data_IF_391325620978
#
_entry.id   IF_391325620978
#
_cell.length_a   1.000
_cell.length_b   1.000
_cell.length_c   1.000
_cell.angle_alpha   90.00
_cell.angle_beta   90.00
_cell.angle_gamma   90.00
#
_symmetry.space_group_name_H-M   'P 1'
#
loop_
_entity.id
_entity.type
_entity.pdbx_description
1 polymer ?
#
# COMPACT_ATOMS: atom_id res chain seq x y z
N UNK A 1 -8.35 3.18 8.39
CA UNK A 1 -7.32 2.37 8.42
C UNK A 1 -6.43 3.06 7.44
N UNK A 2 -5.37 3.52 7.64
CA UNK A 2 -4.25 4.29 6.39
C UNK A 2 -3.84 3.26 5.78
N UNK A 3 -2.99 3.48 4.56
CA UNK A 3 -2.15 2.58 3.98
C UNK A 3 -0.95 2.66 4.34
N UNK A 4 -0.56 4.08 5.24
CA UNK A 4 0.70 4.05 5.82
C UNK A 4 0.90 3.10 6.92
N UNK A 5 -0.07 2.61 7.66
CA UNK A 5 -0.27 1.72 9.07
C UNK A 5 -0.03 0.29 8.35
N UNK A 6 -0.75 0.19 7.37
CA UNK A 6 -0.16 -1.64 6.70
C UNK A 6 1.23 -1.73 6.20
N UNK A 7 1.72 -0.73 5.48
CA UNK A 7 2.75 -0.44 5.21
C UNK A 7 4.31 -0.81 6.39
N UNK A 8 3.55 -0.13 7.63
CA UNK A 8 4.55 0.02 8.75
C UNK A 8 4.35 -1.52 9.01
N UNK A 9 3.26 -2.02 9.05
CA UNK A 9 2.84 -3.65 9.75
C UNK A 9 3.45 -4.90 8.75
N UNK A 10 3.79 -4.45 7.48
CA UNK A 10 4.23 -5.16 6.87
C UNK A 10 5.76 -5.11 6.86
N UNK A 11 6.57 -3.97 6.62
CA UNK A 11 7.53 -3.88 7.19
C UNK A 11 8.21 -4.66 8.48
N UNK A 12 7.34 -4.49 9.25
CA UNK A 12 7.69 -4.76 10.29
C UNK A 12 7.90 -6.69 10.48
N UNK A 13 6.85 -7.00 9.95
CA UNK A 13 6.81 -8.35 9.71
C UNK A 13 8.27 -9.04 8.88
N UNK A 14 8.29 -8.26 8.15
CA UNK A 14 10.07 -8.50 7.27
C UNK A 14 10.69 -8.31 8.14
N UNK A 15 11.06 -6.92 8.75
CA UNK A 15 12.24 -7.12 9.85
C UNK A 15 12.38 -7.94 10.78
N UNK A 16 11.11 -9.18 11.61
CA UNK A 16 11.04 -9.63 11.97
C UNK A 16 11.78 -10.74 11.70
N UNK A 17 11.28 -11.17 10.60
CA UNK A 17 11.72 -12.26 9.40
C UNK A 17 12.79 -12.82 9.46
N UNK A 18 13.83 -11.13 9.64
CA UNK A 18 15.75 -11.39 9.60
C UNK A 18 15.59 -11.54 11.41
N UNK A 19 15.31 -11.56 12.04
CA UNK A 19 15.65 -12.02 13.41
C UNK A 19 15.79 -13.03 13.73
N UNK A 20 17.35 -13.99 13.61
CA UNK A 20 17.61 -14.81 14.33
C UNK A 20 16.79 -15.91 15.27
N UNK A 21 16.41 -17.21 15.03
CA UNK A 21 14.67 -17.75 15.75
C UNK A 21 13.74 -17.46 15.52
N UNK A 22 13.54 -16.57 14.44
CA UNK A 22 11.99 -16.09 14.56
C UNK A 22 11.04 -17.02 14.26
N UNK A 23 10.37 -17.75 14.68
CA UNK A 23 9.27 -18.24 14.36
C UNK A 23 7.86 -18.48 12.97
N UNK A 24 8.28 -19.07 12.46
CA UNK A 24 7.55 -18.96 10.81
C UNK A 24 5.84 -18.94 11.19
N UNK A 25 5.79 -19.67 12.55
CA UNK A 25 4.31 -19.25 13.47
C UNK A 25 3.79 -18.20 13.31
N UNK A 26 4.99 -17.00 14.15
CA UNK A 26 4.40 -16.34 14.24
C UNK A 26 4.57 -14.84 13.16
N UNK A 27 5.48 -15.23 12.37
CA UNK A 27 5.36 -14.49 10.88
C UNK A 27 3.86 -14.91 9.85
N UNK A 28 3.54 -16.13 10.48
CA UNK A 28 2.81 -16.43 9.31
C UNK A 28 0.81 -15.60 10.47
N UNK A 29 0.97 -15.39 11.79
CA UNK A 29 -0.13 -14.62 12.45
C UNK A 29 0.26 -13.29 12.00
N UNK A 30 1.11 -12.63 11.66
CA UNK A 30 1.23 -11.21 11.27
C UNK A 30 0.73 -10.96 10.07
N UNK A 31 1.42 -12.01 8.69
CA UNK A 31 0.60 -11.89 7.28
C UNK A 31 -0.84 -12.38 7.64
N UNK A 32 -1.56 -13.03 8.72
CA UNK A 32 -3.02 -13.40 8.66
C UNK A 32 -3.48 -11.76 8.85
N UNK A 33 -3.06 -10.96 10.20
CA UNK A 33 -3.17 -9.76 10.36
C UNK A 33 -3.17 -8.76 9.04
N UNK A 34 -2.39 -8.98 7.94
CA UNK A 34 -2.51 -8.18 6.95
C UNK A 34 -3.07 -8.54 5.85
N UNK A 35 -3.02 -9.54 5.83
CA UNK A 35 -4.16 -9.93 4.42
C UNK A 35 -5.83 -9.38 5.10
N UNK A 36 -6.42 -10.04 6.56
CA UNK A 36 -7.09 -9.76 7.10
C UNK A 36 -7.87 -8.02 6.98
N UNK A 37 -6.57 -7.22 6.90
CA UNK A 37 -6.86 -5.69 6.80
C UNK A 37 -6.39 -5.57 5.51
N UNK A 38 -6.28 -6.20 4.36
CA UNK A 38 -6.26 -5.98 3.20
C UNK A 38 -7.67 -6.32 2.55
N UNK A 39 -8.63 -7.36 2.75
CA UNK A 39 -9.58 -8.07 2.49
C UNK A 39 -8.85 -9.12 1.59
N UNK A 40 -7.67 -9.51 1.82
CA UNK A 40 -7.25 -10.64 0.60
C UNK A 40 -7.73 -11.75 1.03
N UNK A 41 -8.40 -12.32 0.82
CA UNK A 41 -9.04 -13.55 1.24
C UNK A 41 -8.38 -14.57 0.38
N UNK A 42 -7.73 -14.07 -0.62
CA UNK A 42 -7.11 -15.66 -1.80
C UNK A 42 -5.88 -16.41 -0.63
N UNK A 43 -4.87 -14.92 -0.11
CA UNK A 43 -4.04 -15.22 0.86
C UNK A 43 -4.29 -15.81 2.46
N UNK A 44 -5.53 -15.08 2.34
CA UNK A 44 -5.59 -15.04 3.67
C UNK A 44 -5.94 -16.81 3.73
N UNK A 45 -6.85 -17.47 2.82
CA UNK A 45 -7.15 -18.99 2.85
C UNK A 45 -6.15 -19.71 2.97
N UNK A 46 -5.00 -19.72 2.21
CA UNK A 46 -3.79 -20.90 2.59
C UNK A 46 -3.11 -20.85 4.07
N UNK A 47 -2.78 -18.89 4.17
CA UNK A 47 -2.22 -19.04 5.68
C UNK A 47 -3.55 -19.42 6.79
N UNK A 48 -4.59 -19.66 6.53
CA UNK A 48 -5.16 -20.14 7.59
C UNK A 48 -5.05 -21.69 7.77
N UNK A 49 -5.52 -22.07 6.40
CA UNK A 49 -4.73 -23.76 6.56
C UNK A 49 -3.39 -24.04 6.68
N UNK A 50 -1.96 -23.21 7.49
CA UNK A 50 -1.19 -23.50 7.79
C UNK A 50 -0.88 -22.85 9.18
N UNK A 51 -1.76 -22.17 9.65
CA UNK A 51 -2.06 -21.89 10.92
C UNK A 51 -3.08 -23.16 11.93
N UNK A 52 -3.48 -23.46 11.24
CA UNK A 52 -4.79 -24.86 11.37
C UNK A 52 -3.99 -26.26 11.16
N UNK A 53 -3.63 -26.42 10.11
CA UNK A 53 -3.44 -27.40 9.70
C UNK A 53 -4.68 -27.87 8.91
N UNK A 54 -4.61 -29.65 8.51
CA UNK A 54 -5.82 -30.68 8.33
C UNK A 54 -6.12 -31.75 9.34
N UNK A 55 -5.81 -31.65 11.30
CA UNK A 55 -6.36 -32.65 11.93
C UNK A 55 -7.60 -32.80 11.19
N UNK A 56 -8.70 -34.38 11.52
CA UNK A 56 -9.50 -34.51 11.63
C UNK A 56 -10.52 -33.62 10.70
N UNK A 57 -10.14 -33.11 9.08
CA UNK A 57 -10.68 -32.59 8.64
C UNK A 57 -11.30 -31.07 8.41
N UNK A 58 -9.96 -30.09 9.41
CA UNK A 58 -10.63 -29.08 10.00
C UNK A 58 -10.84 -28.19 8.73
N UNK A 59 -10.00 -28.62 7.89
CA UNK A 59 -9.94 -27.79 6.59
C UNK A 59 -11.66 -27.53 5.75
N UNK A 60 -12.04 -28.34 6.03
CA UNK A 60 -13.72 -27.93 5.85
C UNK A 60 -14.29 -26.84 6.38
N UNK A 61 -13.80 -26.86 7.93
CA UNK A 61 -14.62 -25.13 8.30
C UNK A 61 -13.73 -23.88 7.67
N UNK A 62 -12.55 -24.11 7.28
CA UNK A 62 -11.83 -22.68 6.59
C UNK A 62 -12.60 -22.69 5.39
N UNK A 63 -12.73 -24.18 4.37
CA UNK A 63 -13.50 -23.93 3.21
C UNK A 63 -15.07 -23.47 3.28
N UNK A 64 -15.76 -23.77 4.00
CA UNK A 64 -17.16 -22.99 4.43
C UNK A 64 -17.44 -21.38 5.02
N UNK A 65 -15.88 -20.76 5.34
CA UNK A 65 -16.02 -19.93 5.81
C UNK A 65 -15.32 -18.90 4.61
N UNK A 66 -14.40 -19.24 3.60
CA UNK A 66 -14.31 -18.91 2.91
C UNK A 66 -15.17 -19.09 1.15
N UNK A 67 -16.02 -20.28 1.10
CA UNK A 67 -16.76 -20.17 0.33
C UNK A 67 -18.53 -19.15 0.02
N UNK A 68 -18.24 -18.32 1.31
CA UNK A 68 -18.49 -17.21 1.14
C UNK A 68 -18.55 -15.99 0.57
N UNK A 69 -17.14 -16.20 0.48
CA UNK A 69 -16.39 -14.27 -0.06
C UNK A 69 -15.63 -14.73 -1.36
N UNK A 70 -15.81 -15.94 -2.09
CA UNK A 70 -15.95 -15.91 -3.36
C UNK A 70 -16.83 -16.18 -4.64
N UNK A 71 -16.96 -16.12 -6.16
CA UNK A 71 -17.19 -16.46 -6.87
C UNK A 71 -17.15 -18.09 -6.51
N UNK A 72 -18.38 -19.17 -7.52
CA UNK A 72 -18.17 -20.71 -7.45
C UNK A 72 -17.05 -20.96 -8.46
N UNK A 73 -16.43 -20.41 -9.61
CA UNK A 73 -15.56 -20.71 -10.27
C UNK A 73 -14.22 -20.26 -9.56
N UNK A 74 -13.87 -18.96 -8.72
CA UNK A 74 -12.60 -18.49 -8.36
C UNK A 74 -12.67 -19.62 -7.09
N UNK A 75 -13.50 -19.90 -6.56
CA UNK A 75 -13.49 -20.90 -5.02
C UNK A 75 -12.65 -21.91 -5.52
N UNK A 76 -13.24 -22.84 -6.98
CA UNK A 76 -13.21 -23.93 -7.15
C UNK A 76 -11.74 -23.71 -7.57
N UNK A 77 -11.15 -23.21 -8.21
CA UNK A 77 -9.87 -22.87 -9.04
C UNK A 77 -8.94 -22.97 -7.97
N UNK A 78 -8.97 -21.65 -7.02
CA UNK A 78 -8.12 -21.00 -5.34
C UNK A 78 -8.13 -22.40 -4.18
N UNK A 79 -9.10 -23.26 -4.54
CA UNK A 79 -9.19 -23.74 -3.52
C UNK A 79 -8.29 -25.04 -3.95
N UNK A 80 -8.53 -25.34 -5.00
CA UNK A 80 -7.80 -26.63 -5.73
C UNK A 80 -6.10 -26.40 -5.83
N UNK A 81 -6.06 -25.06 -6.12
CA UNK A 81 -4.50 -24.50 -6.47
C UNK A 81 -4.12 -24.99 -5.06
N UNK A 82 -4.24 -24.16 -3.92
CA UNK A 82 -3.76 -24.30 -2.51
C UNK A 82 -3.85 -25.37 -1.87
N UNK A 83 -5.07 -25.97 -2.36
CA UNK A 83 -4.85 -27.68 -1.49
C UNK A 83 -3.71 -28.68 -2.06
N UNK A 84 -3.76 -28.12 -3.31
CA UNK A 84 -2.50 -29.44 -4.16
C UNK A 84 -1.02 -28.63 -3.24
N UNK A 85 -0.50 -27.13 -3.77
CA UNK A 85 0.53 -26.74 -3.03
C UNK A 85 0.71 -26.81 -1.49
N UNK A 86 -0.07 -27.18 -0.92
CA UNK A 86 0.12 -27.41 0.84
C UNK A 86 -0.02 -29.07 0.54
N UNK A 87 -0.15 -29.95 0.07
CA UNK A 87 0.02 -31.16 -0.41
C UNK A 87 1.57 -31.24 -0.60
N UNK A 88 1.93 -30.78 -1.60
CA UNK A 88 3.51 -30.79 -1.82
C UNK A 88 4.51 -30.19 -1.39
N UNK A 89 4.26 -29.35 -0.48
CA UNK A 89 4.83 -28.73 0.89
C UNK A 89 5.07 -29.36 1.72
N UNK A 90 4.23 -30.78 2.10
CA UNK A 90 4.01 -31.56 3.58
C UNK A 90 4.35 -32.41 3.09
N UNK A 91 4.99 -32.95 2.05
CA UNK A 91 5.66 -34.43 1.67
C UNK A 91 6.81 -34.87 2.30
N UNK A 92 6.50 -35.72 3.08
CA UNK A 92 7.35 -36.46 3.78
C UNK A 92 7.33 -38.07 3.71
N UNK A 93 8.24 -38.25 4.05
CA UNK A 93 8.58 -40.15 4.09
C UNK A 93 8.76 -40.57 5.60
N UNK A 94 8.06 -42.02 5.62
CA UNK A 94 7.68 -42.59 6.71
C UNK A 94 9.62 -43.44 6.77
N UNK A 95 10.31 -43.05 7.82
CA UNK A 95 11.43 -44.08 8.03
C UNK A 95 11.27 -45.38 8.81
N UNK A 96 11.92 -46.23 8.58
CA UNK A 96 12.08 -47.07 9.40
C UNK A 96 13.65 -46.83 10.53
N UNK A 97 13.61 -47.26 11.59
CA UNK A 97 14.43 -47.54 12.49
C UNK A 97 16.23 -47.49 11.59
N UNK A 98 16.10 -47.91 11.04
CA UNK A 98 17.59 -48.26 10.48
C UNK A 98 17.57 -47.28 9.07
N UNK A 99 16.77 -46.19 9.10
CA UNK A 99 17.14 -44.96 7.63
C UNK A 99 16.35 -45.37 6.86
N UNK A 100 16.00 -46.61 6.63
CA UNK A 100 15.37 -46.92 5.04
C UNK A 100 13.70 -46.26 5.08
N UNK A 101 13.67 -45.71 3.93
CA UNK A 101 11.85 -45.67 3.36
C UNK A 101 11.01 -46.54 3.14
N UNK A 102 10.40 -46.53 4.43
CA UNK A 102 9.04 -47.16 4.88
C UNK A 102 7.53 -46.82 3.69
N UNK A 103 7.36 -45.63 3.15
CA UNK A 103 6.73 -44.81 2.63
C UNK A 103 7.33 -43.61 2.03
N UNK A 104 6.88 -43.47 1.04
CA UNK A 104 6.87 -41.95 0.29
C UNK A 104 5.96 -41.25 0.04
N UNK A 105 5.65 -40.23 -0.03
CA UNK A 105 5.00 -38.80 -0.25
C UNK A 105 3.53 -39.00 0.47
N UNK A 106 3.92 -39.20 1.93
CA UNK A 106 2.96 -39.07 2.93
C UNK A 106 3.16 -37.53 3.41
N UNK A 107 1.60 -37.37 3.80
CA UNK A 107 1.33 -35.59 4.05
C UNK A 107 1.58 -35.56 5.23
N UNK A 108 2.28 -34.50 6.07
CA UNK A 108 2.23 -34.13 7.44
C UNK A 108 1.29 -33.13 7.94
N UNK A 109 -0.20 -33.77 8.68
CA UNK A 109 -1.19 -32.81 8.44
C UNK A 109 -1.29 -31.84 9.40
N UNK A 110 -0.67 -32.04 10.55
CA UNK A 110 -0.75 -30.75 11.76
C UNK A 110 -0.44 -29.91 11.17
N UNK A 111 -0.62 -28.82 12.29
CA UNK A 111 -0.58 -27.00 12.11
C UNK A 111 1.11 -26.69 12.18
N UNK A 112 1.69 -25.45 11.43
CA UNK A 112 2.72 -25.10 11.80
C UNK A 112 3.28 -24.91 12.81
N UNK A 113 2.75 -24.53 13.91
CA UNK A 113 2.89 -24.57 15.42
C UNK A 113 3.26 -25.89 16.08
N UNK A 114 2.95 -27.37 15.32
CA UNK A 114 2.72 -28.80 15.78
C UNK A 114 4.39 -28.99 15.06
N UNK A 115 4.84 -28.49 13.90
CA UNK A 115 5.57 -28.77 13.48
C UNK A 115 7.15 -28.13 14.13
N UNK A 116 6.68 -26.71 14.37
CA UNK A 116 8.10 -26.27 15.42
C UNK A 116 8.21 -26.68 16.52
N UNK A 117 7.06 -27.15 17.23
CA UNK A 117 6.70 -27.91 18.49
C UNK A 117 8.03 -29.04 18.45
N UNK A 118 7.69 -30.01 17.37
CA UNK A 118 8.44 -31.22 17.28
C UNK A 118 9.24 -30.98 17.05
N UNK A 119 10.40 -30.06 15.89
CA UNK A 119 11.98 -29.62 15.90
C UNK A 119 11.74 -29.25 17.67
N UNK A 120 11.38 -28.42 18.22
CA UNK A 120 12.01 -28.21 19.58
C UNK A 120 12.18 -29.56 20.37
N UNK A 121 11.01 -30.82 20.03
CA UNK A 121 11.24 -31.73 21.34
C UNK A 121 12.44 -32.68 21.06
N UNK A 122 11.97 -32.85 19.09
CA UNK A 122 13.36 -33.55 18.63
C UNK A 122 14.84 -33.09 19.30
N UNK A 123 14.85 -31.51 18.98
CA UNK A 123 16.39 -31.20 19.47
C UNK A 123 16.40 -31.13 21.40
N UNK A 124 15.71 -31.20 22.15
CA UNK A 124 15.74 -31.67 23.05
C UNK A 124 15.95 -33.04 23.19
N UNK A 125 15.35 -33.80 22.64
CA UNK A 125 15.97 -35.26 23.12
C UNK A 125 17.66 -35.53 22.44
N UNK A 126 17.44 -35.10 21.29
CA UNK A 126 19.20 -35.09 20.58
C UNK A 126 20.27 -34.91 22.15
N UNK A 127 19.29 -33.40 22.75
CA UNK A 127 21.07 -33.28 24.07
C UNK A 127 20.77 -34.23 25.09
N UNK A 128 19.48 -34.53 25.67
CA UNK A 128 19.29 -35.84 26.20
C UNK A 128 19.88 -37.42 26.56
N UNK A 129 20.55 -37.43 25.55
CA UNK A 129 21.17 -38.69 24.77
C UNK A 129 21.69 -38.98 25.91
N UNK A 130 21.98 -40.16 26.30
CA UNK A 130 22.53 -40.95 27.59
C UNK A 130 23.91 -40.64 27.27
N UNK A 131 24.74 -39.87 28.57
CA UNK A 131 26.30 -39.43 28.82
C UNK A 131 26.93 -40.80 29.22
N UNK A 132 28.23 -40.84 28.13
CA UNK A 132 28.81 -42.32 28.24
C UNK A 132 29.73 -42.25 29.84
N UNK A 133 30.30 -40.65 30.13
CA UNK A 133 31.02 -40.49 30.84
C UNK A 133 31.41 -41.01 32.18
N UNK A 134 32.23 -42.22 32.32
CA UNK A 134 32.18 -42.91 33.61
C UNK A 134 31.54 -44.05 32.84
N UNK A 135 31.13 -44.78 32.56
CA UNK A 135 30.54 -45.72 32.35
C UNK A 135 31.71 -46.72 31.73
N UNK A 136 31.65 -48.12 32.32
CA UNK A 136 32.33 -49.06 32.18
C UNK A 136 32.33 -49.65 30.18
N UNK A 137 34.04 -50.06 29.28
CA UNK A 137 34.21 -49.30 28.52
C UNK A 137 33.43 -50.44 27.93
N UNK A 138 32.51 -51.47 27.86
CA UNK A 138 31.65 -52.57 27.21
C UNK A 138 30.34 -51.78 27.04
N UNK A 139 29.76 -51.15 28.37
CA UNK A 139 28.34 -50.22 28.54
C UNK A 139 28.53 -49.08 27.30
N UNK A 140 29.86 -48.58 27.47
CA UNK A 140 30.16 -47.59 26.37
C UNK A 140 29.90 -47.73 25.24
N UNK A 141 30.52 -48.74 24.58
CA UNK A 141 29.94 -49.34 23.39
C UNK A 141 28.81 -49.70 22.75
N UNK A 142 28.22 -50.32 23.17
CA UNK A 142 26.30 -50.57 23.18
C UNK A 142 26.01 -49.26 23.33
N UNK A 143 26.61 -48.30 24.35
CA UNK A 143 25.33 -47.05 24.52
C UNK A 143 25.85 -46.03 23.07
N UNK A 144 27.09 -46.02 22.88
CA UNK A 144 27.48 -45.14 21.71
C UNK A 144 26.73 -45.56 20.62
N UNK A 145 26.24 -47.14 20.45
CA UNK A 145 25.76 -47.52 18.90
C UNK A 145 24.15 -46.94 18.98
N UNK A 146 23.72 -47.38 20.09
CA UNK A 146 22.56 -47.24 20.45
C UNK A 146 22.56 -45.14 20.04
N UNK A 147 22.89 -44.57 20.61
CA UNK A 147 23.20 -42.78 20.65
C UNK A 147 23.52 -42.28 19.50
N UNK A 148 24.13 -43.39 18.48
CA UNK A 148 24.13 -43.09 17.66
C UNK A 148 23.28 -43.33 16.03
N UNK A 149 22.51 -44.43 16.56
CA UNK A 149 21.50 -44.79 15.68
C UNK A 149 19.85 -43.80 15.86
N UNK A 150 19.99 -43.22 17.16
CA UNK A 150 18.89 -42.61 17.79
C UNK A 150 19.12 -41.07 17.42
N UNK A 151 20.46 -40.77 17.41
CA UNK A 151 20.81 -39.31 16.42
C UNK A 151 20.72 -39.48 14.90
N UNK A 152 20.92 -40.42 14.19
CA UNK A 152 20.43 -40.46 12.95
C UNK A 152 19.00 -40.22 12.64
N UNK A 153 18.17 -41.28 13.37
CA UNK A 153 16.75 -41.17 13.26
C UNK A 153 15.90 -39.85 13.35
N UNK A 154 16.76 -39.17 14.65
CA UNK A 154 16.05 -37.63 15.21
C UNK A 154 16.82 -36.70 13.96
N UNK A 155 17.74 -37.03 13.61
CA UNK A 155 18.44 -36.38 12.51
C UNK A 155 17.62 -36.26 10.69
N UNK A 156 17.24 -37.20 11.01
CA UNK A 156 16.04 -37.33 9.38
C UNK A 156 14.99 -37.00 9.39
N UNK A 157 14.34 -36.90 10.99
CA UNK A 157 13.02 -36.66 10.93
C UNK A 157 13.16 -35.03 11.25
N UNK A 158 14.12 -34.49 11.97
CA UNK A 158 14.54 -32.75 11.88
C UNK A 158 14.69 -32.29 10.41
N UNK A 159 15.50 -32.76 9.67
CA UNK A 159 15.30 -32.14 8.54
C UNK A 159 14.24 -32.53 7.82
N UNK A 160 13.47 -33.58 7.82
CA UNK A 160 12.01 -33.33 7.14
C UNK A 160 11.35 -32.27 7.62
N UNK A 161 11.13 -32.32 8.85
CA UNK A 161 10.16 -30.92 9.47
C UNK A 161 11.03 -29.73 9.10
N UNK A 162 12.34 -29.35 9.25
CA UNK A 162 12.70 -28.11 8.47
C UNK A 162 12.51 -27.46 7.56
N UNK A 163 12.83 -28.58 6.42
CA UNK A 163 12.16 -28.73 5.05
C UNK A 163 10.91 -27.83 4.89
N UNK A 164 9.56 -28.76 5.80
CA UNK A 164 8.43 -27.88 5.64
C UNK A 164 8.68 -26.46 5.78
N UNK A 165 9.16 -26.56 7.30
CA UNK A 165 9.07 -24.49 7.37
C UNK A 165 9.72 -23.85 6.79
N UNK A 166 11.06 -24.49 6.34
CA UNK A 166 11.07 -23.50 5.25
C UNK A 166 10.15 -23.44 3.84
N UNK A 167 10.00 -24.36 3.41
CA UNK A 167 9.29 -23.84 2.30
C UNK A 167 7.47 -22.84 2.81
N UNK A 168 7.06 -23.38 3.77
CA UNK A 168 6.24 -22.04 4.38
C UNK A 168 6.73 -20.82 4.28
N UNK A 169 7.84 -20.90 5.19
CA UNK A 169 8.57 -19.66 5.44
C UNK A 169 8.67 -18.88 4.19
N UNK A 170 9.71 -19.71 2.97
CA UNK A 170 9.87 -18.41 1.98
C UNK A 170 8.60 -18.44 1.67
N UNK A 171 7.19 -19.31 1.02
CA UNK A 171 6.00 -18.28 0.90
C UNK A 171 5.31 -17.03 1.60
N UNK A 172 5.47 -16.98 2.42
CA UNK A 172 5.14 -16.19 3.98
C UNK A 172 5.86 -15.08 3.44
N UNK A 173 7.25 -15.09 2.98
CA UNK A 173 8.22 -13.75 2.99
C UNK A 173 7.53 -13.38 1.71
N UNK A 174 7.81 -14.18 0.44
CA UNK A 174 7.45 -13.58 -0.78
C UNK A 174 5.90 -12.74 -1.05
N UNK A 175 4.73 -13.23 -0.32
CA UNK A 175 3.43 -12.77 0.26
C UNK A 175 3.84 -11.15 0.33
N UNK A 176 4.77 -11.42 1.72
CA UNK A 176 5.02 -9.78 2.30
C UNK A 176 5.38 -8.98 1.70
N UNK A 177 6.68 -9.18 0.65
CA UNK A 177 7.48 -8.89 -0.52
C UNK A 177 6.57 -8.33 -1.70
N UNK A 178 5.50 -9.09 -2.00
CA UNK A 178 4.75 -8.39 -3.10
C UNK A 178 3.84 -7.37 -2.56
N UNK A 179 3.22 -7.71 -1.46
CA UNK A 179 2.37 -6.77 -0.29
C UNK A 179 3.15 -5.74 -0.21
N UNK A 180 4.36 -5.35 0.01
CA UNK A 180 5.05 -4.23 0.36
C UNK A 180 5.38 -3.58 -0.70
N UNK A 181 5.75 -4.07 -1.82
CA UNK A 181 5.56 -3.61 -3.28
C UNK A 181 4.36 -3.00 -3.88
N UNK A 182 3.16 -3.93 -3.14
CA UNK A 182 1.85 -2.91 -4.06
C UNK A 182 1.65 -2.03 -3.49
N UNK A 183 2.05 -1.87 -1.75
CA UNK A 183 1.45 -0.51 -0.99
C UNK A 183 2.66 0.85 -1.61
N UNK A 184 3.81 0.03 -1.54
CA UNK A 184 4.74 1.35 -1.77
C UNK A 184 4.41 2.15 -3.38
N UNK A 185 3.61 0.70 -4.58
CA UNK A 185 3.08 1.37 -5.81
C UNK A 185 1.87 2.32 -5.41
N UNK A 186 0.94 2.00 -4.30
CA UNK A 186 -0.22 2.89 -4.42
C UNK A 186 0.32 4.00 -3.52
N UNK A 187 1.16 4.25 -3.05
CA UNK A 187 1.97 5.21 -2.16
C UNK A 187 2.78 6.31 -3.24
N UNK A 188 3.17 5.79 -4.19
CA UNK A 188 4.15 6.99 -5.06
C UNK A 188 3.54 7.88 -6.18
N UNK A 189 2.14 7.73 -6.48
CA UNK A 189 1.47 8.74 -7.02
C UNK A 189 0.67 9.24 -6.40
N UNK A 190 0.24 9.29 -4.60
CA UNK A 190 -0.18 9.80 -3.60
C UNK A 190 1.25 10.90 -3.02
N UNK A 191 2.83 10.45 -3.21
CA UNK A 191 3.22 10.88 -2.80
C UNK A 191 3.74 12.28 -3.80
N UNK A 192 3.54 12.05 -5.26
CA UNK A 192 4.10 12.96 -6.49
C UNK A 192 2.80 14.26 -5.82
N UNK A 193 1.71 13.96 -5.92
CA UNK A 193 0.27 15.08 -5.47
C UNK A 193 0.50 16.12 -3.83
N UNK A 194 1.16 14.85 -2.94
CA UNK A 194 1.43 15.63 -1.84
C UNK A 194 2.28 16.25 -1.66
N UNK A 195 3.52 15.71 -2.45
CA UNK A 195 4.73 16.91 -2.52
C UNK A 195 4.63 18.13 -3.04
N UNK A 196 3.63 18.37 -4.33
CA UNK A 196 3.21 19.42 -4.42
C UNK A 196 2.34 20.14 -4.41
N UNK A 197 1.47 19.26 -3.28
CA UNK A 197 0.53 20.13 -2.13
C UNK A 197 1.67 20.94 -1.40
N UNK A 198 2.40 20.48 -1.15
CA UNK A 198 2.86 21.04 0.29
C UNK A 198 4.18 22.06 -0.44
N UNK A 199 4.32 21.45 -1.44
CA UNK A 199 5.34 22.84 -2.13
C UNK A 199 4.68 24.16 -2.64
N UNK A 200 3.62 24.13 -3.04
CA UNK A 200 2.38 24.90 -3.45
C UNK A 200 2.17 25.96 -2.29
N UNK A 201 1.46 25.04 -1.13
CA UNK A 201 0.82 25.94 -0.07
C UNK A 201 2.30 26.96 0.75
N UNK A 202 3.30 25.94 0.85
CA UNK A 202 4.77 26.50 1.56
C UNK A 202 4.99 28.22 0.47
N UNK A 203 4.82 27.80 -0.78
CA UNK A 203 5.06 28.89 -1.69
C UNK A 203 4.47 29.99 -1.79
N UNK A 204 2.58 29.83 -1.91
CA UNK A 204 1.74 31.17 -1.52
C UNK A 204 1.70 31.27 -0.07
N UNK A 205 1.89 30.77 1.16
CA UNK A 205 1.95 31.35 2.12
C UNK A 205 3.27 32.38 2.39
N UNK A 206 4.39 32.00 1.87
CA UNK A 206 5.52 33.28 1.57
C UNK A 206 4.71 34.72 0.62
N UNK A 207 4.02 34.58 0.02
CA UNK A 207 3.54 35.54 -1.13
C UNK A 207 2.26 36.64 -0.39
N UNK A 208 1.62 35.41 0.49
CA UNK A 208 0.55 35.97 1.36
C UNK A 208 -0.14 35.08 2.01
N UNK A 209 0.13 35.39 4.04
CA UNK A 209 -0.58 34.03 4.66
C UNK A 209 -1.89 34.22 4.32
N UNK A 210 -2.81 35.19 3.52
CA UNK A 210 -4.49 34.86 3.52
C UNK A 210 -4.62 33.70 2.87
N UNK A 211 -3.62 32.93 1.84
CA UNK A 211 -3.83 31.77 0.96
C UNK A 211 -4.26 30.53 2.50
N UNK A 212 -3.25 30.62 3.21
CA UNK A 212 -3.79 29.40 4.55
C UNK A 212 -5.24 29.27 5.08
N UNK A 213 -5.81 30.69 5.06
CA UNK A 213 -7.15 30.56 5.87
C UNK A 213 -8.17 29.72 4.50
N UNK A 214 -8.05 29.97 2.82
CA UNK A 214 -8.85 29.93 2.16
C UNK A 214 -8.75 28.17 1.92
N UNK A 215 -7.30 27.73 1.99
CA UNK A 215 -6.58 26.30 1.69
C UNK A 215 -7.59 25.44 2.92
N UNK A 216 -7.11 26.05 4.64
CA UNK A 216 -7.61 25.64 5.27
C UNK A 216 -9.60 25.21 5.72
N UNK A 217 -9.58 26.31 4.69
CA UNK A 217 -11.15 26.28 4.58
C UNK A 217 -12.00 25.18 3.76
N UNK A 218 -10.84 25.21 2.22
CA UNK A 218 -11.36 23.79 1.57
C UNK A 218 -11.10 22.31 2.05
N UNK A 219 -9.69 22.38 2.94
CA UNK A 219 -9.82 20.81 3.26
C UNK A 219 -10.53 20.97 4.40
N UNK A 220 -11.16 21.66 5.61
CA UNK A 220 -12.15 21.64 6.30
C UNK A 220 -13.59 21.05 5.72
N UNK A 221 -14.01 21.38 4.27
CA UNK A 221 -15.12 21.56 3.90
C UNK A 221 -15.25 19.56 3.20
N UNK A 222 -14.08 19.59 2.80
CA UNK A 222 -13.56 18.71 2.31
C UNK A 222 -13.83 17.17 2.87
N UNK A 223 -12.89 17.68 4.29
CA UNK A 223 -13.32 16.35 5.51
C UNK A 223 -15.37 16.32 5.84
N UNK A 224 -15.52 17.31 5.75
CA UNK A 224 -17.29 17.44 6.55
C UNK A 224 -17.76 17.27 5.57
N UNK A 225 -17.68 16.76 4.45
CA UNK A 225 -18.43 15.54 3.02
C UNK A 225 -20.25 16.17 2.85
N UNK A 226 -20.33 16.87 2.79
CA UNK A 226 -21.73 16.87 2.03
C UNK A 226 -21.60 17.63 1.30
N UNK A 227 -22.87 17.74 0.11
CA UNK A 227 -23.20 18.65 -0.85
C UNK A 227 -22.99 20.18 -0.76
N UNK A 228 -23.54 20.65 0.14
CA UNK A 228 -23.19 22.14 0.54
C UNK A 228 -21.72 22.26 0.75
N UNK A 229 -21.48 21.62 1.87
CA UNK A 229 -19.58 21.65 1.81
C UNK A 229 -18.43 21.59 0.53
N UNK A 230 -18.84 20.56 -0.20
CA UNK A 230 -18.61 20.81 -1.41
C UNK A 230 -18.67 21.74 -2.73
N UNK A 231 -19.99 22.40 -2.32
CA UNK A 231 -19.78 23.67 -3.00
C UNK A 231 -19.06 25.05 -2.52
N UNK A 232 -18.94 25.42 -1.09
CA UNK A 232 -18.35 26.29 -0.72
C UNK A 232 -16.72 25.51 -0.90
N UNK A 233 -16.37 24.69 -0.76
CA UNK A 233 -14.85 24.22 -1.22
C UNK A 233 -14.31 24.54 -2.42
N UNK A 234 -15.87 24.66 -3.35
CA UNK A 234 -15.34 25.04 -5.05
C UNK A 234 -15.11 26.20 -5.06
N UNK A 235 -15.78 27.37 -4.48
CA UNK A 235 -15.77 28.40 -4.38
C UNK A 235 -14.95 29.31 -3.42
N UNK A 236 -14.29 28.70 -2.60
CA UNK A 236 -12.88 28.83 -2.17
C UNK A 236 -11.91 28.67 -2.97
N UNK A 237 -11.98 27.53 -4.06
CA UNK A 237 -11.24 27.01 -4.83
C UNK A 237 -10.99 28.45 -5.44
N UNK A 238 -12.05 29.42 -6.03
CA UNK A 238 -12.06 30.75 -7.08
C UNK A 238 -11.53 31.50 -6.14
N UNK A 239 -11.42 31.90 -4.84
CA UNK A 239 -11.23 32.61 -4.07
C UNK A 239 -9.54 32.23 -3.99
N UNK A 240 -8.83 31.56 -3.60
CA UNK A 240 -7.70 31.27 -4.23
C UNK A 240 -7.32 32.08 -5.35
N UNK A 241 -7.53 31.72 -6.68
CA UNK A 241 -7.37 31.83 -7.71
C UNK A 241 -7.16 33.44 -8.03
N UNK A 242 -8.35 34.07 -7.42
CA UNK A 242 -8.65 35.54 -7.18
C UNK A 242 -7.35 36.38 -6.33
N UNK A 243 -7.10 35.73 -4.71
CA UNK A 243 -5.82 35.84 -4.70
C UNK A 243 -4.62 35.69 -5.12
N UNK A 244 -4.61 35.03 -6.02
CA UNK A 244 -3.29 34.26 -6.71
C UNK A 244 -3.11 35.67 -7.66
N UNK A 245 -4.14 35.78 -8.71
CA UNK A 245 -4.44 36.91 -9.62
C UNK A 245 -4.53 38.20 -8.82
N UNK A 246 -4.67 38.61 -7.80
CA UNK A 246 -3.98 40.12 -6.86
C UNK A 246 -2.93 40.26 -6.69
N UNK A 247 -2.00 38.78 -6.22
CA UNK A 247 -0.80 39.22 -5.83
C UNK A 247 0.42 39.13 -7.35
N UNK A 248 0.20 38.56 -8.05
CA UNK A 248 0.93 38.95 -9.36
C UNK A 248 0.30 39.94 -10.66
N UNK A 249 -0.87 40.21 -10.16
CA UNK A 249 -1.55 41.69 -11.04
C UNK A 249 -2.50 42.27 -10.62
N UNK A 250 -2.46 43.45 -9.91
CA UNK A 250 -3.22 44.64 -9.42
C UNK A 250 -4.24 44.82 -10.39
N UNK A 251 -5.36 44.50 -10.09
CA UNK A 251 -6.60 45.25 -10.87
C UNK A 251 -6.06 46.31 -11.45
N UNK A 252 -6.66 46.67 -13.12
CA UNK A 252 -6.10 48.13 -13.74
C UNK A 252 -6.84 48.53 -14.48
N UNK A 253 -7.51 49.72 -14.31
CA UNK A 253 -8.71 49.92 -15.20
C UNK A 253 -8.91 50.47 -16.37
N UNK A 254 -7.76 50.44 -17.16
CA UNK A 254 -7.60 50.31 -18.83
C UNK A 254 -6.81 48.95 -19.19
N UNK A 255 -7.55 48.72 -20.59
CA UNK A 255 -7.50 47.48 -21.29
C UNK A 255 -5.98 47.89 -21.90
N UNK A 256 -5.01 46.45 -21.84
CA UNK A 256 -3.84 46.47 -21.80
C UNK A 256 -3.86 45.56 -23.63
N UNK A 257 -2.80 45.53 -24.31
CA UNK A 257 -2.29 44.67 -25.39
C UNK A 257 -1.29 43.61 -24.76
N UNK A 258 -1.18 42.33 -24.64
CA UNK A 258 -0.90 41.63 -24.38
C UNK A 258 0.56 40.85 -25.16
N UNK A 259 1.83 40.18 -25.09
CA UNK A 259 2.33 39.85 -25.82
C UNK A 259 1.85 38.97 -26.86
N UNK A 260 0.96 38.11 -26.17
CA UNK A 260 0.23 37.16 -27.85
C UNK A 260 -0.83 37.83 -28.44
N UNK A 261 -0.43 39.13 -28.24
CA UNK A 261 -1.34 40.16 -29.61
C UNK A 261 -3.03 40.43 -29.20
N UNK A 262 -3.18 40.15 -27.84
CA UNK A 262 -4.60 39.99 -27.75
C UNK A 262 -5.01 41.18 -26.70
N UNK A 263 -5.77 42.07 -27.07
CA UNK A 263 -6.23 43.02 -25.52
C UNK A 263 -7.32 42.59 -24.59
N UNK A 264 -6.65 42.58 -23.64
CA UNK A 264 -7.67 42.14 -22.52
C UNK A 264 -7.49 42.96 -21.27
N UNK A 265 -8.57 42.46 -20.53
CA UNK A 265 -9.17 43.95 -19.46
C UNK A 265 -8.78 42.77 -18.40
N UNK A 266 -8.53 44.30 -17.58
CA UNK A 266 -7.40 43.66 -16.48
C UNK A 266 -8.29 44.17 -15.03
N UNK A 267 -9.61 44.22 -14.59
CA UNK A 267 -10.48 44.77 -13.90
C UNK A 267 -10.64 43.48 -12.64
N UNK A 268 -10.92 43.79 -11.44
CA UNK A 268 -10.95 43.48 -10.41
C UNK A 268 -11.95 41.56 -10.54
N UNK A 269 -12.49 41.97 -11.58
CA UNK A 269 -13.82 40.46 -11.75
C UNK A 269 -12.91 39.74 -13.14
N UNK A 270 -12.09 40.38 -13.50
CA UNK A 270 -11.57 39.46 -14.70
C UNK A 270 -10.17 39.30 -14.01
N UNK A 271 -9.93 38.29 -13.26
CA UNK A 271 -9.20 37.73 -12.29
C UNK A 271 -8.04 36.50 -13.55
N UNK A 272 -9.33 35.65 -14.35
CA UNK A 272 -8.74 34.81 -15.16
C UNK A 272 -7.51 35.86 -16.48
N UNK A 273 -7.97 36.48 -17.18
CA UNK A 273 -7.35 38.22 -17.37
C UNK A 273 -6.34 38.33 -17.06
N UNK A 274 -6.50 38.80 -15.91
CA UNK A 274 -4.74 39.35 -15.11
C UNK A 274 -4.03 37.82 -15.08
N UNK A 275 -4.09 36.51 -14.42
CA UNK A 275 -3.19 35.40 -14.99
C UNK A 275 -2.84 35.51 -16.24
N UNK A 276 -3.74 35.50 -17.41
CA UNK A 276 -2.95 34.85 -18.76
C UNK A 276 -2.48 35.97 -18.85
N UNK A 277 -2.52 37.60 -18.44
CA UNK A 277 -1.63 38.40 -18.90
C UNK A 277 -0.39 38.27 -18.68
N UNK A 278 -0.16 38.03 -17.29
CA UNK A 278 1.43 37.63 -16.67
C UNK A 278 1.90 36.42 -17.10
N UNK A 279 0.95 35.49 -17.15
CA UNK A 279 1.65 34.19 -17.93
C UNK A 279 2.07 34.50 -19.47
N UNK A 280 1.53 35.02 -20.16
CA UNK A 280 2.08 35.36 -21.84
C UNK A 280 3.28 36.53 -21.08
N UNK A 281 3.21 37.74 -20.37
CA UNK A 281 3.75 38.73 -20.35
C UNK A 281 5.49 38.12 -19.64
N UNK A 282 5.42 36.78 -19.11
CA UNK A 282 6.79 35.99 -18.63
C UNK A 282 7.04 35.38 -19.25
N UNK A 283 6.69 34.46 -19.89
CA UNK A 283 6.86 33.24 -20.89
C UNK A 283 6.79 33.56 -21.80
N UNK A 284 6.06 34.27 -22.66
CA UNK A 284 5.51 34.82 -23.80
C UNK A 284 5.18 33.76 -24.81
N UNK A 285 4.43 33.61 -26.10
CA UNK A 285 4.07 32.86 -26.67
C UNK A 285 4.41 31.64 -27.14
N UNK A 286 4.12 30.76 -26.60
CA UNK A 286 4.90 29.29 -26.63
C UNK A 286 3.93 27.87 -26.29
N UNK A 287 3.89 26.98 -26.76
CA UNK A 287 2.87 25.95 -26.62
C UNK A 287 2.75 25.39 -25.47
N UNK A 288 3.58 25.27 -24.50
CA UNK A 288 3.78 25.21 -22.72
C UNK A 288 2.76 26.29 -22.27
N UNK A 289 3.10 27.67 -22.36
CA UNK A 289 2.46 28.83 -21.93
C UNK A 289 0.63 28.97 -22.16
N UNK A 290 0.52 28.21 -23.85
CA UNK A 290 -0.84 28.37 -24.38
C UNK A 290 -1.79 27.06 -23.42
N UNK A 291 -0.80 25.96 -23.05
CA UNK A 291 -1.52 24.87 -22.70
C UNK A 291 -1.84 24.82 -21.20
N UNK A 292 -1.06 25.88 -20.06
CA UNK A 292 -1.17 26.04 -19.12
C UNK A 292 -2.58 27.19 -18.99
N UNK A 293 -2.46 27.67 -20.03
CA UNK A 293 -3.48 28.91 -20.17
C UNK A 293 -4.60 28.33 -20.07
N UNK A 294 -4.81 27.21 -20.47
CA UNK A 294 -6.11 26.45 -21.21
C UNK A 294 -6.57 25.78 -20.22
N UNK A 295 -5.32 24.73 -19.05
CA UNK A 295 -5.63 24.47 -17.95
C UNK A 295 -6.32 25.24 -17.03
N UNK A 296 -5.99 26.10 -16.87
CA UNK A 296 -6.55 27.45 -15.83
C UNK A 296 -8.06 27.28 -16.19
N UNK A 297 -8.49 28.19 -17.56
CA UNK A 297 -9.85 28.41 -18.01
C UNK A 297 -10.57 27.50 -17.75
N UNK A 298 -9.92 25.91 -18.14
CA UNK A 298 -10.97 24.48 -18.14
C UNK A 298 -11.24 24.50 -16.58
N UNK A 299 -9.98 24.40 -15.49
CA UNK A 299 -10.73 24.45 -14.14
C UNK A 299 -11.71 25.36 -14.03
N UNK A 300 -11.78 26.71 -14.12
CA UNK A 300 -12.45 27.76 -13.86
C UNK A 300 -14.01 27.19 -14.35
N UNK A 301 -13.94 26.80 -15.66
CA UNK A 301 -15.38 26.57 -16.45
C UNK A 301 -15.84 25.21 -15.69
N UNK A 302 -14.60 24.29 -15.60
CA UNK A 302 -15.53 23.06 -14.23
C UNK A 302 -16.01 23.47 -13.25
N UNK A 303 -15.49 24.45 -12.26
CA UNK A 303 -15.98 24.66 -11.21
C UNK A 303 -17.44 25.67 -11.67
N UNK A 304 -16.99 26.23 -12.81
CA UNK A 304 -18.97 26.97 -13.51
C UNK A 304 -19.90 26.16 -13.03
N UNK A 305 -19.20 25.25 -14.11
CA UNK A 305 -20.16 24.13 -14.79
C UNK A 305 -21.17 23.21 -13.48
N UNK A 306 -20.05 22.80 -12.62
CA UNK A 306 -20.57 22.00 -11.24
C UNK A 306 -21.72 22.75 -10.40
N UNK A 307 -20.99 24.28 -10.39
CA UNK A 307 -21.94 24.77 -9.26
C UNK A 307 -23.25 25.26 -10.14
N UNK A 308 -23.12 25.30 -11.14
CA UNK A 308 -24.40 25.93 -12.18
C UNK A 308 -25.26 24.29 -12.06
N UNK A 309 -24.88 23.42 -12.16
CA UNK A 309 -25.63 21.86 -12.19
C UNK A 309 -26.35 22.14 -10.98
N UNK A 310 -26.01 22.36 -9.66
CA UNK A 310 -26.40 22.44 -8.88
C UNK A 310 -27.15 23.53 -7.96
N UNK A 311 -27.11 24.81 -8.62
CA UNK A 311 -28.25 25.56 -8.54
C UNK A 311 -29.68 25.90 -9.48
N UNK A 312 -29.18 24.39 -10.31
CA UNK A 312 -30.52 24.66 -11.29
C UNK A 312 -31.98 23.80 -10.50
N UNK A 313 -31.32 23.24 -9.39
CA UNK A 313 -32.57 22.57 -8.71
C UNK A 313 -32.72 21.43 -9.18
N UNK A 314 -32.24 21.00 -10.30
CA UNK A 314 -32.45 19.59 -10.98
C UNK A 314 -31.68 18.21 -10.02
N UNK A 315 -31.94 17.83 -8.72
CA UNK A 315 -31.73 16.51 -8.01
C UNK A 315 -30.20 16.94 -8.04
N UNK A 316 -29.30 17.40 -8.33
CA UNK A 316 -28.00 17.48 -9.29
C UNK A 316 -26.99 17.80 -7.94
N UNK A 317 -26.84 17.48 -6.94
CA UNK A 317 -25.50 18.16 -5.98
C UNK A 317 -24.29 17.82 -6.26
N UNK A 318 -23.24 19.05 -5.88
CA UNK A 318 -22.52 18.67 -5.99
C UNK A 318 -21.11 17.03 -5.37
N UNK A 319 -20.83 16.18 -6.39
CA UNK A 319 -20.19 15.13 -5.67
C UNK A 319 -18.91 14.95 -4.80
N UNK A 320 -18.79 14.06 -3.83
CA UNK A 320 -17.43 14.21 -3.57
C UNK A 320 -16.49 14.19 -4.74
N UNK A 321 -16.58 13.37 -5.90
CA UNK A 321 -15.62 12.64 -6.96
C UNK A 321 -15.44 14.21 -7.69
N UNK A 322 -16.68 15.10 -8.10
CA UNK A 322 -16.65 16.64 -8.62
C UNK A 322 -15.47 17.30 -8.21
N UNK A 323 -15.91 17.37 -6.55
CA UNK A 323 -15.02 18.37 -5.54
C UNK A 323 -13.61 17.39 -5.57
N UNK A 324 -13.49 16.87 -5.62
CA UNK A 324 -12.34 16.43 -5.35
C UNK A 324 -11.44 16.67 -6.68
N UNK A 325 -11.80 16.64 -7.75
CA UNK A 325 -11.31 16.76 -9.03
C UNK A 325 -10.84 18.15 -8.85
N UNK A 326 -11.41 18.95 -8.44
CA UNK A 326 -11.47 20.28 -8.77
C UNK A 326 -10.16 21.02 -8.03
N UNK A 327 -9.85 20.39 -6.41
CA UNK A 327 -9.32 20.19 -5.51
C UNK A 327 -7.66 20.08 -6.23
N UNK A 328 -7.63 18.76 -6.97
CA UNK A 328 -6.65 17.84 -7.15
C UNK A 328 -6.40 19.23 -8.21
N UNK A 329 -6.60 19.38 -9.81
CA UNK A 329 -6.76 20.18 -10.48
C UNK A 329 -5.95 21.68 -10.00
N UNK A 330 -6.46 22.25 -9.09
CA UNK A 330 -6.04 23.36 -8.59
C UNK A 330 -4.79 23.18 -8.09
N UNK A 331 -3.99 22.25 -7.55
CA UNK A 331 -3.02 21.83 -6.73
C UNK A 331 -1.79 21.89 -8.08
N UNK A 332 -2.54 21.47 -9.14
CA UNK A 332 -1.50 21.12 -10.36
C UNK A 332 -1.57 22.29 -11.02
N UNK A 333 -2.42 23.05 -11.37
CA UNK A 333 -2.12 24.47 -12.40
C UNK A 333 -1.79 25.14 -11.59
N UNK A 334 -2.09 25.70 -9.54
CA UNK A 334 -1.02 26.37 -9.12
C UNK A 334 0.29 26.37 -9.31
N UNK A 335 0.91 24.82 -9.41
CA UNK A 335 2.33 24.25 -9.22
C UNK A 335 2.75 24.95 -10.44
N UNK A 336 2.17 24.65 -11.51
CA UNK A 336 2.83 25.14 -12.68
C UNK A 336 2.61 26.83 -13.19
N UNK A 337 1.41 27.42 -12.07
CA UNK A 337 1.49 28.86 -12.31
C UNK A 337 3.12 29.48 -11.70
N UNK A 338 3.17 29.02 -10.07
CA UNK A 338 4.14 29.56 -9.39
C UNK A 338 5.31 28.97 -10.25
N UNK A 339 5.48 27.96 -10.75
CA UNK A 339 6.65 27.54 -11.08
C UNK A 339 7.42 28.64 -12.02
N UNK A 340 6.36 29.11 -12.74
CA UNK A 340 6.78 29.76 -14.18
C UNK A 340 7.04 31.64 -13.47
N UNK A 341 6.33 31.99 -12.29
CA UNK A 341 6.37 33.12 -11.47
C UNK A 341 7.53 33.01 -10.83
N UNK A 342 8.44 32.27 -10.73
CA UNK A 342 9.64 32.11 -9.75
C UNK A 342 10.41 31.59 -10.73
N UNK A 343 10.78 31.83 -11.93
CA UNK A 343 11.79 31.49 -12.60
C UNK A 343 12.51 32.80 -13.01
N UNK A 344 13.13 33.12 -11.99
CA UNK A 344 14.39 34.22 -11.70
C UNK A 344 15.51 33.14 -11.97
N UNK A 345 15.56 32.14 -12.48
CA UNK A 345 16.54 31.11 -12.18
C UNK A 345 16.39 30.12 -13.65
N UNK A 346 16.87 30.15 -14.66
CA UNK A 346 17.72 29.52 -15.64
C UNK A 346 18.60 30.83 -16.15
N UNK A 347 19.98 30.74 -15.97
CA UNK A 347 20.65 31.99 -16.87
C UNK A 347 20.49 31.03 -18.44
N UNK A 348 19.65 31.30 -19.70
CA UNK A 348 19.63 31.14 -21.30
C UNK A 348 21.36 31.15 -21.27
N UNK A 349 21.60 30.05 -21.71
CA UNK A 349 22.54 29.05 -22.62
C UNK A 349 22.25 29.20 -23.89
#
# INVERSE_FOLDING_TARGET
MTEGYLLELVQCALSNANTQNYLTSNLLKQAQRIATHRKDFINLWWILQELQGNPQGTFRRIDDTMKAKFVKEDYELYGKKYLMKWLEERSINELNPTGDIKKSDQVFPYSIYDIEDRIQTIENHRKSLVNTKGMHTLDVYYTEQNNAANRMFLNLQYEQFQNIVKRIRDRVIDYLIETEMQLMQGNTLSRYFENNKEWVVNKLENIDTNFNDYIKAIDSHMIKGTPIDYEEALLDIRKVLMLYANAICPPQADPVTCSDGKRRVLTEDKYLNRISFVLFEKAGKHTHTELLNQSVEDLVKRIEKVNELSNKGVHNKVTEQEANQCVIIMYIVLGDLIRIGDEEVLPLS
#
